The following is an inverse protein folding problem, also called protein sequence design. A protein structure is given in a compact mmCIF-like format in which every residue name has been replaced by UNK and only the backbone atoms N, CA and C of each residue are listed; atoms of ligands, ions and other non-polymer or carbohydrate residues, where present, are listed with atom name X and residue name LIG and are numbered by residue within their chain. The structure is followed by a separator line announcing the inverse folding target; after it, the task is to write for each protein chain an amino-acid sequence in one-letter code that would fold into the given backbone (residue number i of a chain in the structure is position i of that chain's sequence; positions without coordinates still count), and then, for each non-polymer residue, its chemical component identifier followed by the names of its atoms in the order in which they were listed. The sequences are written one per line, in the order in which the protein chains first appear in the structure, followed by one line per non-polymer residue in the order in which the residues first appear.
data_IF_355111883585
#
_entry.id   IF_355111883585
#
_cell.length_a   1.000
_cell.length_b   1.000
_cell.length_c   1.000
_cell.angle_alpha   90.00
_cell.angle_beta   90.00
_cell.angle_gamma   90.00
#
_symmetry.space_group_name_H-M   'P 1'
#
loop_
_entity.id
_entity.type
_entity.pdbx_description
1 polymer ?
#
# COMPACT_ATOMS: atom_id res chain seq x y z
N UNK A 1 -22.87 9.85 29.14
CA UNK A 1 -23.64 9.85 27.67
C UNK A 1 -21.98 11.27 27.41
N UNK A 2 -21.09 10.69 26.52
CA UNK A 2 -19.99 11.52 26.07
C UNK A 2 -20.58 12.61 26.01
N UNK A 3 -20.32 13.72 26.43
CA UNK A 3 -20.82 15.38 26.44
C UNK A 3 -20.35 15.65 24.51
N UNK A 4 -19.43 14.76 24.16
CA UNK A 4 -19.37 15.47 22.45
C UNK A 4 -20.65 14.92 21.77
N UNK A 5 -21.35 13.62 22.21
CA UNK A 5 -22.76 13.32 20.91
C UNK A 5 -23.48 14.33 21.32
N UNK A 6 -23.96 14.97 22.75
CA UNK A 6 -24.77 15.69 23.28
C UNK A 6 -24.02 17.10 22.24
N UNK A 7 -23.27 17.45 22.12
CA UNK A 7 -22.51 18.56 21.51
C UNK A 7 -23.00 18.42 19.97
N UNK A 8 -22.36 17.16 19.21
CA UNK A 8 -22.73 16.97 17.98
C UNK A 8 -24.33 16.82 17.93
N UNK A 9 -25.32 16.54 18.49
CA UNK A 9 -26.94 16.37 18.58
C UNK A 9 -27.45 18.29 18.25
N UNK A 10 -26.63 19.05 19.19
CA UNK A 10 -27.33 20.42 19.20
C UNK A 10 -26.95 20.91 18.08
N UNK A 11 -26.50 20.55 17.35
CA UNK A 11 -25.75 21.52 15.66
C UNK A 11 -26.81 20.31 14.49
N UNK A 12 -27.78 19.94 15.18
CA UNK A 12 -28.72 19.48 14.17
C UNK A 12 -30.10 20.41 14.42
N UNK A 13 -30.67 20.42 13.32
CA UNK A 13 -31.62 21.76 12.97
C UNK A 13 -32.34 20.98 12.31
N UNK A 14 -34.04 21.32 12.15
CA UNK A 14 -35.08 21.44 11.24
C UNK A 14 -35.12 21.98 10.21
N UNK A 15 -35.36 22.26 9.57
CA UNK A 15 -35.41 23.30 8.06
C UNK A 15 -36.68 23.86 8.06
N UNK A 16 -36.75 25.20 8.51
CA UNK A 16 -38.06 25.77 8.11
C UNK A 16 -38.83 25.51 6.83
N UNK A 17 -40.02 25.17 6.95
CA UNK A 17 -40.74 24.57 5.81
C UNK A 17 -40.58 23.37 4.97
N UNK A 18 -39.83 22.71 5.03
CA UNK A 18 -39.40 21.40 4.70
C UNK A 18 -39.57 20.23 5.32
N UNK A 19 -39.66 20.55 6.67
CA UNK A 19 -39.36 19.81 7.82
C UNK A 19 -38.45 18.94 7.52
N UNK A 20 -37.13 18.96 6.47
CA UNK A 20 -35.66 18.44 6.68
C UNK A 20 -35.09 18.04 8.05
N UNK A 21 -34.79 17.76 8.60
CA UNK A 21 -33.23 17.66 9.55
C UNK A 21 -31.97 17.26 9.29
N UNK A 22 -31.63 18.17 9.24
CA UNK A 22 -29.73 18.31 8.57
C UNK A 22 -28.64 18.82 10.05
N UNK A 23 -27.67 18.67 9.28
CA UNK A 23 -26.65 19.25 10.30
C UNK A 23 -26.46 20.76 9.51
N UNK A 24 -26.73 22.42 10.84
CA UNK A 24 -25.98 22.99 10.48
C UNK A 24 -25.43 23.84 9.47
N UNK A 25 -25.73 24.55 8.95
CA UNK A 25 -24.61 25.30 7.61
C UNK A 25 -23.85 25.72 8.47
N UNK A 26 -22.18 25.81 8.38
CA UNK A 26 -21.21 25.92 8.95
C UNK A 26 -21.00 25.13 10.47
N UNK A 27 -21.88 24.10 10.95
CA UNK A 27 -21.18 23.50 12.06
C UNK A 27 -20.70 22.37 11.70
N UNK A 28 -20.68 22.07 10.42
CA UNK A 28 -20.51 20.36 9.96
C UNK A 28 -19.30 20.07 10.12
N UNK A 29 -18.13 20.97 10.45
CA UNK A 29 -16.99 20.56 11.07
C UNK A 29 -16.97 20.37 12.46
N UNK A 30 -17.55 21.13 13.20
CA UNK A 30 -17.62 20.79 14.49
C UNK A 30 -18.33 19.48 14.82
N UNK A 31 -19.82 18.65 14.72
CA UNK A 31 -20.33 18.42 14.70
C UNK A 31 -19.33 16.87 14.28
N UNK A 32 -18.48 16.84 12.78
CA UNK A 32 -17.59 15.70 12.75
C UNK A 32 -16.71 15.22 13.60
N UNK A 33 -16.17 16.75 14.26
CA UNK A 33 -14.60 16.48 14.92
C UNK A 33 -15.52 15.93 16.49
N UNK A 34 -16.71 16.47 16.89
CA UNK A 34 -17.05 15.74 18.00
C UNK A 34 -17.77 14.38 18.12
N UNK A 35 -18.31 14.31 17.10
CA UNK A 35 -19.13 12.77 16.79
C UNK A 35 -17.83 11.78 16.37
N UNK A 36 -16.67 11.87 15.52
CA UNK A 36 -15.63 11.14 15.33
C UNK A 36 -14.93 11.04 16.85
N UNK A 37 -14.63 12.14 17.43
CA UNK A 37 -14.05 11.95 19.27
C UNK A 37 -14.48 10.84 20.00
N UNK A 38 -15.86 11.05 19.58
CA UNK A 38 -16.62 10.13 20.51
C UNK A 38 -17.40 9.29 20.03
N UNK A 39 -16.92 8.56 18.70
CA UNK A 39 -16.77 7.63 18.01
C UNK A 39 -15.39 6.69 18.14
N UNK A 40 -14.26 7.09 18.05
CA UNK A 40 -13.19 6.60 18.97
C UNK A 40 -12.70 5.98 19.94
N UNK A 41 -13.22 6.77 20.79
CA UNK A 41 -13.13 6.50 22.44
C UNK A 41 -14.36 5.33 22.82
N UNK A 42 -14.91 4.36 22.19
CA UNK A 42 -15.82 3.15 21.90
C UNK A 42 -14.73 1.91 22.04
N UNK A 43 -13.83 2.18 21.34
CA UNK A 43 -12.57 1.06 22.05
C UNK A 43 -12.46 -0.15 20.82
N UNK A 44 -14.04 0.16 19.44
CA UNK A 44 -14.22 -1.46 19.01
C UNK A 44 -12.88 -1.64 17.69
N UNK A 45 -13.08 -2.81 18.21
CA UNK A 45 -11.60 -3.53 16.89
C UNK A 45 -12.39 -3.39 15.42
N UNK A 46 -11.90 -2.42 15.16
CA UNK A 46 -12.28 -2.59 13.82
C UNK A 46 -11.97 -3.86 12.89
N UNK A 47 -10.97 -4.36 12.67
CA UNK A 47 -10.73 -5.28 11.82
C UNK A 47 -11.74 -6.56 11.92
N UNK A 48 -11.58 -6.64 13.40
CA UNK A 48 -12.97 -7.97 14.05
C UNK A 48 -14.29 -7.70 13.28
N UNK A 49 -14.17 -6.07 13.53
CA UNK A 49 -15.88 -5.95 12.64
C UNK A 49 -15.79 -5.77 11.18
N UNK A 50 -14.56 -5.68 10.43
CA UNK A 50 -14.77 -5.35 9.12
C UNK A 50 -15.33 -3.62 8.62
N UNK A 51 -15.05 -3.13 9.52
CA UNK A 51 -15.17 -1.33 9.19
C UNK A 51 -14.35 -0.20 9.55
N UNK A 52 -14.12 0.53 8.82
CA UNK A 52 -13.71 2.33 9.36
C UNK A 52 -14.42 2.97 9.98
N UNK A 53 -13.59 3.83 10.46
CA UNK A 53 -14.00 4.59 11.27
C UNK A 53 -15.19 5.90 10.34
N UNK A 54 -15.13 5.53 9.08
CA UNK A 54 -16.04 6.06 8.19
C UNK A 54 -17.47 5.61 8.23
N UNK A 55 -17.08 4.37 7.96
CA UNK A 55 -18.47 3.85 8.21
C UNK A 55 -19.19 3.68 9.85
N UNK A 56 -18.50 3.69 10.43
CA UNK A 56 -18.85 4.17 11.82
C UNK A 56 -19.22 5.52 11.82
N UNK A 57 -18.69 6.49 11.61
CA UNK A 57 -19.27 7.94 11.53
C UNK A 57 -20.56 7.64 10.43
N UNK A 58 -20.62 7.43 9.86
CA UNK A 58 -21.93 7.49 8.75
C UNK A 58 -23.26 6.63 9.33
N UNK A 59 -22.87 5.51 9.92
CA UNK A 59 -23.87 5.10 10.57
C UNK A 59 -24.62 5.83 12.16
N UNK A 60 -23.77 6.37 13.15
CA UNK A 60 -23.99 7.31 13.77
C UNK A 60 -24.52 8.25 13.92
N UNK A 61 -24.37 9.29 12.61
CA UNK A 61 -24.42 10.51 11.99
C UNK A 61 -26.46 9.68 11.68
N UNK A 62 -26.57 8.64 10.89
CA UNK A 62 -27.41 8.37 10.49
C UNK A 62 -28.40 8.51 11.95
N UNK A 63 -28.29 7.31 12.80
CA UNK A 63 -28.67 7.60 13.87
C UNK A 63 -28.85 8.79 14.30
N UNK A 64 -28.11 9.82 14.72
CA UNK A 64 -28.77 11.11 15.54
C UNK A 64 -29.59 11.70 14.59
N UNK A 65 -29.83 12.14 13.02
CA UNK A 65 -30.33 12.46 12.40
C UNK A 65 -32.32 11.69 12.63
N UNK A 66 -32.04 10.16 12.81
CA UNK A 66 -33.43 9.81 12.97
C UNK A 66 -34.23 9.97 14.17
N UNK A 67 -32.92 9.73 15.55
CA UNK A 67 -33.44 10.97 16.56
C UNK A 67 -34.24 12.05 16.22
N UNK A 68 -33.77 13.09 15.74
CA UNK A 68 -34.13 14.44 15.79
C UNK A 68 -35.10 14.66 15.09
N UNK A 69 -35.20 13.24 13.68
CA UNK A 69 -36.19 13.54 12.67
C UNK A 69 -37.69 12.38 13.77
N UNK A 70 -37.45 11.98 14.62
CA UNK A 70 -38.78 11.47 15.30
C UNK A 70 -39.04 11.67 16.79
N UNK A 71 -38.02 12.28 17.15
CA UNK A 71 -38.57 13.03 18.96
C UNK A 71 -38.33 14.53 18.80
N UNK A 72 -37.37 15.29 17.81
CA UNK A 72 -37.00 16.50 17.59
C UNK A 72 -35.97 16.97 18.17
N UNK A 73 -35.29 18.06 17.56
CA UNK A 73 -34.42 18.87 17.73
C UNK A 73 -33.66 19.43 19.00
N UNK A 74 -35.31 19.55 19.86
CA UNK A 74 -34.84 20.32 21.19
C UNK A 74 -34.81 19.01 22.27
N UNK A 75 -33.87 18.42 22.09
CA UNK A 75 -34.03 17.52 23.09
C UNK A 75 -33.41 17.74 24.97
N UNK A 76 -33.44 17.68 25.56
CA UNK A 76 -32.65 17.90 26.78
C UNK A 76 -31.33 16.77 26.94
N UNK A 77 -30.24 16.60 27.44
CA UNK A 77 -29.40 15.80 27.74
C UNK A 77 -29.59 14.41 28.18
N UNK A 78 -30.52 14.63 28.66
CA UNK A 78 -30.85 13.30 29.66
C UNK A 78 -32.05 12.50 28.58
N UNK A 79 -32.60 13.41 28.36
CA UNK A 79 -33.78 12.63 27.11
C UNK A 79 -32.67 11.88 25.77
N UNK A 80 -32.16 12.79 25.00
CA UNK A 80 -31.26 12.41 24.28
C UNK A 80 -30.21 11.30 24.64
N UNK A 81 -29.46 11.10 25.93
CA UNK A 81 -29.00 10.31 26.54
C UNK A 81 -29.60 9.01 26.46
N UNK A 82 -31.30 8.67 26.52
CA UNK A 82 -32.05 7.70 26.92
C UNK A 82 -32.20 7.02 25.04
N UNK A 83 -32.25 8.36 23.73
CA UNK A 83 -32.64 7.54 22.26
C UNK A 83 -31.16 7.72 21.87
N UNK A 84 -29.87 7.59 22.81
CA UNK A 84 -29.07 7.50 22.29
C UNK A 84 -28.22 6.10 22.58
N UNK A 85 -28.42 6.37 23.20
CA UNK A 85 -27.93 5.05 24.38
C UNK A 85 -28.85 3.40 23.48
N UNK A 86 -30.05 3.64 23.09
CA UNK A 86 -30.96 2.70 22.62
C UNK A 86 -30.65 2.27 20.72
N UNK A 87 -30.34 3.62 20.21
CA UNK A 87 -30.01 3.57 19.24
C UNK A 87 -28.16 2.77 19.18
N UNK A 88 -27.77 3.14 20.11
CA UNK A 88 -26.23 2.89 19.95
C UNK A 88 -26.64 1.43 20.22
N UNK A 89 -27.20 0.81 20.89
CA UNK A 89 -27.80 -0.90 21.10
C UNK A 89 -27.96 -1.59 19.97
N UNK A 90 -28.70 -0.73 19.09
CA UNK A 90 -29.61 -0.96 18.12
C UNK A 90 -28.39 -1.59 16.90
N UNK A 91 -27.53 -0.34 16.89
CA UNK A 91 -25.92 -0.25 15.59
C UNK A 91 -25.22 -1.31 16.04
N UNK A 92 -25.01 -2.05 17.72
CA UNK A 92 -24.15 -2.83 17.90
C UNK A 92 -25.08 -4.07 17.91
N UNK A 93 -25.75 -4.28 18.14
CA UNK A 93 -26.84 -5.75 18.14
C UNK A 93 -27.10 -5.93 16.63
N UNK A 94 -28.15 -4.85 15.81
CA UNK A 94 -28.84 -5.54 14.53
C UNK A 94 -27.57 -4.98 13.61
N UNK A 95 -26.22 -4.33 13.29
CA UNK A 95 -25.66 -4.26 12.83
C UNK A 95 -24.04 -4.80 13.17
N UNK A 96 -23.24 -4.20 14.05
CA UNK A 96 -22.26 -5.11 14.11
C UNK A 96 -22.67 -6.34 14.62
N UNK A 97 -23.70 -6.83 15.21
CA UNK A 97 -24.16 -8.51 15.65
C UNK A 97 -24.38 -9.15 14.58
N UNK A 98 -24.55 -8.73 13.80
CA UNK A 98 -25.06 -9.29 12.14
C UNK A 98 -24.27 -9.88 11.63
N UNK A 99 -23.95 -11.03 10.32
CA UNK A 99 -22.71 -11.02 9.51
C UNK A 99 -22.81 -9.43 8.41
N UNK A 100 -21.24 -9.20 8.10
CA UNK A 100 -20.90 -8.04 7.25
C UNK A 100 -21.65 -8.62 6.08
N UNK A 101 -21.65 -7.65 5.27
CA UNK A 101 -22.29 -7.46 3.56
C UNK A 101 -20.89 -7.62 2.77
N UNK A 102 -21.55 -8.43 1.84
CA UNK A 102 -20.44 -8.94 0.52
C UNK A 102 -20.73 -8.06 -0.61
N UNK A 103 -19.04 -6.97 -0.66
CA UNK A 103 -18.60 -6.03 -1.75
C UNK A 103 -18.04 -6.83 -2.79
N UNK A 104 -18.28 -6.02 -3.85
CA UNK A 104 -17.75 -6.82 -5.13
C UNK A 104 -16.76 -5.42 -5.39
N UNK A 105 -15.63 -5.60 -5.99
CA UNK A 105 -14.66 -4.50 -6.59
C UNK A 105 -14.13 -4.99 -8.01
N UNK A 106 -14.32 -4.01 -8.51
CA UNK A 106 -14.11 -4.92 -10.46
C UNK A 106 -13.23 -3.45 -10.68
N UNK A 107 -11.85 -3.91 -10.70
CA UNK A 107 -10.77 -2.82 -11.68
C UNK A 107 -9.51 -3.26 -12.51
N UNK A 108 -9.68 -2.34 -13.29
CA UNK A 108 -8.75 -2.63 -14.27
C UNK A 108 -6.74 -2.38 -13.76
N UNK A 109 -5.94 -3.72 -14.72
CA UNK A 109 -4.36 -3.85 -14.44
C UNK A 109 -4.11 -3.34 -15.56
N UNK A 110 -2.88 -2.97 -15.39
CA UNK A 110 -1.84 -3.16 -16.59
C UNK A 110 -0.89 -4.44 -16.76
N UNK A 111 -1.24 -5.48 -16.87
CA UNK A 111 -1.00 -6.92 -17.12
C UNK A 111 -1.76 -7.62 -18.28
N UNK A 112 -1.23 -7.97 -19.09
CA UNK A 112 -1.36 -8.60 -20.11
C UNK A 112 -2.42 -10.36 -19.54
N UNK A 113 -3.78 -10.43 -20.48
CA UNK A 113 -4.31 -11.54 -19.36
C UNK A 113 -3.58 -12.81 -19.51
N UNK A 114 -2.59 -13.03 -20.53
CA UNK A 114 -1.78 -14.48 -21.12
C UNK A 114 -0.85 -14.46 -20.27
N UNK A 115 -0.67 -13.48 -19.27
CA UNK A 115 0.29 -14.19 -18.15
C UNK A 115 -0.07 -13.51 -16.38
N UNK A 116 -1.47 -13.43 -16.65
CA UNK A 116 -2.48 -13.40 -14.83
C UNK A 116 -3.01 -14.46 -15.44
N UNK A 117 -3.31 -15.40 -14.19
CA UNK A 117 -4.24 -16.73 -14.21
C UNK A 117 -5.59 -16.04 -13.87
N UNK A 118 -6.45 -17.28 -14.10
CA UNK A 118 -7.41 -16.92 -14.02
C UNK A 118 -8.11 -16.50 -12.95
N UNK A 119 -7.48 -16.88 -11.75
CA UNK A 119 -7.72 -16.76 -10.22
C UNK A 119 -6.37 -16.64 -9.57
N UNK A 120 -5.98 -15.46 -8.64
CA UNK A 120 -4.86 -15.49 -8.08
C UNK A 120 -5.62 -15.15 -6.41
N UNK A 121 -4.84 -16.05 -5.75
CA UNK A 121 -4.79 -16.27 -4.02
C UNK A 121 -4.53 -14.60 -3.50
N UNK A 122 -5.21 -13.57 -3.14
CA UNK A 122 -4.92 -12.89 -2.41
C UNK A 122 -5.18 -12.84 -0.77
N UNK A 123 -4.21 -13.99 -0.10
CA UNK A 123 -4.23 -14.18 1.20
C UNK A 123 -5.83 -14.75 1.18
N UNK A 124 -6.23 -13.50 2.20
CA UNK A 124 -7.89 -14.23 2.31
C UNK A 124 -8.91 -13.68 1.40
N UNK A 125 -8.71 -13.32 0.59
CA UNK A 125 -9.69 -13.48 -0.83
C UNK A 125 -8.46 -13.57 -1.91
N UNK A 126 -10.17 -13.68 -3.09
CA UNK A 126 -9.52 -14.27 -4.61
C UNK A 126 -9.86 -13.05 -5.23
N UNK A 127 -8.45 -12.93 -6.11
CA UNK A 127 -9.10 -11.72 -7.19
C UNK A 127 -9.15 -12.76 -8.56
N UNK A 128 -10.14 -12.68 -9.17
CA UNK A 128 -10.62 -13.74 -10.36
C UNK A 128 -10.45 -12.64 -11.62
N UNK A 129 -10.26 -13.06 -12.70
CA UNK A 129 -10.04 -12.48 -13.52
C UNK A 129 -11.54 -12.55 -14.66
N UNK A 130 -11.79 -11.41 -14.92
CA UNK A 130 -13.12 -11.35 -15.52
C UNK A 130 -13.10 -11.59 -17.45
N UNK A 131 -13.97 -11.17 -17.60
CA UNK A 131 -13.80 -11.13 -19.67
C UNK A 131 -14.12 -9.64 -19.54
N UNK A 132 -14.12 -9.71 -20.90
CA UNK A 132 -14.70 -7.70 -21.75
C UNK A 132 -15.93 -7.92 -21.47
N UNK A 133 -16.54 -8.82 -21.96
CA UNK A 133 -18.54 -9.01 -21.60
C UNK A 133 -18.69 -8.31 -20.56
N UNK A 134 -17.83 -8.95 -19.36
CA UNK A 134 -18.79 -8.86 -17.88
C UNK A 134 -18.12 -7.02 -17.27
N UNK A 135 -16.87 -6.98 -17.85
CA UNK A 135 -15.94 -5.69 -17.72
C UNK A 135 -17.40 -4.80 -18.30
N UNK A 136 -17.55 -4.51 -19.52
CA UNK A 136 -18.48 -3.70 -20.00
C UNK A 136 -19.94 -3.52 -19.31
N UNK A 137 -20.41 -4.64 -18.98
CA UNK A 137 -21.24 -4.53 -18.07
C UNK A 137 -21.04 -3.83 -16.61
N UNK A 138 -20.53 -3.98 -16.06
CA UNK A 138 -19.75 -2.91 -14.78
C UNK A 138 -19.86 -1.95 -15.25
N UNK A 139 -18.56 -1.58 -16.10
CA UNK A 139 -18.39 0.03 -16.76
C UNK A 139 -20.28 0.80 -16.99
N UNK A 140 -21.15 -0.19 -17.98
CA UNK A 140 -22.53 0.92 -17.85
C UNK A 140 -23.10 0.92 -16.65
N UNK A 141 -23.00 0.41 -15.82
CA UNK A 141 -23.71 0.19 -14.30
C UNK A 141 -23.03 1.92 -13.47
N UNK A 142 -21.99 2.01 -13.80
CA UNK A 142 -21.22 3.01 -13.35
C UNK A 142 -21.67 4.65 -14.16
N UNK A 143 -21.42 4.21 -15.66
CA UNK A 143 -22.01 5.16 -16.76
C UNK A 143 -22.96 5.61 -15.97
N UNK A 144 -24.20 4.56 -16.09
CA UNK A 144 -25.42 5.12 -16.36
C UNK A 144 -26.25 5.98 -14.36
N UNK A 145 -25.33 6.11 -13.52
CA UNK A 145 -25.16 6.32 -12.58
C UNK A 145 -25.54 7.90 -12.42
N UNK A 146 -27.08 8.63 -12.56
CA UNK A 146 -27.03 10.36 -12.43
C UNK A 146 -26.15 11.11 -11.73
N UNK A 147 -26.18 10.21 -10.41
CA UNK A 147 -25.29 10.66 -9.42
C UNK A 147 -23.46 10.85 -9.23
N UNK A 148 -22.98 10.19 -10.65
CA UNK A 148 -21.49 10.06 -10.46
C UNK A 148 -20.97 11.10 -11.55
N UNK A 149 -20.26 11.53 -10.92
CA UNK A 149 -19.09 12.55 -12.18
C UNK A 149 -18.21 11.38 -12.73
N UNK A 150 -18.72 9.80 -12.73
CA UNK A 150 -17.81 8.94 -13.17
C UNK A 150 -17.11 9.21 -14.67
N UNK A 151 -17.95 9.22 -15.74
CA UNK A 151 -17.85 10.15 -17.09
C UNK A 151 -17.06 10.87 -17.31
N UNK A 152 -16.78 12.46 -16.40
CA UNK A 152 -15.68 13.67 -16.59
C UNK A 152 -14.38 13.09 -15.79
N UNK A 153 -14.70 12.00 -14.92
CA UNK A 153 -13.15 11.44 -14.71
C UNK A 153 -12.65 10.35 -15.75
N UNK A 154 -13.33 9.55 -16.48
CA UNK A 154 -12.58 8.64 -17.29
C UNK A 154 -12.23 9.47 -18.22
N UNK A 155 -12.20 10.76 -18.42
CA UNK A 155 -11.87 11.69 -19.90
C UNK A 155 -10.18 11.85 -19.30
N UNK A 156 -10.23 12.36 -17.85
CA UNK A 156 -9.57 12.84 -16.71
C UNK A 156 -8.01 12.14 -16.72
N UNK A 157 -8.36 10.87 -17.34
CA UNK A 157 -7.49 9.90 -17.32
C UNK A 157 -6.53 9.76 -18.56
N UNK A 158 -5.11 9.52 -18.01
CA UNK A 158 -4.21 9.70 -19.06
C UNK A 158 -4.14 8.78 -19.73
N UNK A 159 -4.62 7.70 -19.91
CA UNK A 159 -4.97 6.77 -20.71
C UNK A 159 -6.32 6.17 -21.25
N UNK A 160 -6.86 6.64 -22.20
CA UNK A 160 -7.89 6.32 -22.96
C UNK A 160 -8.34 5.00 -22.42
N UNK A 161 -9.52 4.71 -21.13
CA UNK A 161 -10.23 3.85 -21.28
C UNK A 161 -11.52 3.57 -21.60
N UNK A 162 -12.10 4.59 -22.46
CA UNK A 162 -13.08 4.50 -23.43
C UNK A 162 -13.06 4.44 -24.85
N UNK A 163 -12.36 4.55 -25.60
CA UNK A 163 -12.12 4.47 -26.77
C UNK A 163 -11.97 2.55 -26.36
N UNK A 164 -13.08 2.25 -27.69
CA UNK A 164 -13.23 0.93 -27.31
C UNK A 164 -12.33 -0.12 -27.10
N UNK A 165 -12.00 -1.28 -26.31
CA UNK A 165 -11.06 -1.68 -25.82
C UNK A 165 -10.17 -2.78 -26.69
N UNK A 166 -10.79 -2.71 -27.86
CA UNK A 166 -10.34 -3.72 -28.80
C UNK A 166 -8.82 -3.10 -29.98
N UNK A 167 -8.83 -1.58 -29.57
CA UNK A 167 -7.56 -0.98 -29.89
C UNK A 167 -6.40 -1.17 -29.38
N UNK A 168 -6.62 -1.47 -27.76
CA UNK A 168 -5.27 -1.17 -26.53
C UNK A 168 -5.60 -2.98 -26.17
N UNK A 169 -5.15 -3.65 -26.18
CA UNK A 169 -4.70 -5.29 -26.20
C UNK A 169 -3.81 -5.42 -24.68
N UNK A 170 -3.65 -4.45 -23.67
CA UNK A 170 -2.93 -4.57 -22.77
C UNK A 170 -3.39 -4.48 -21.36
N UNK A 171 -4.89 -4.47 -21.66
CA UNK A 171 -5.76 -4.34 -19.56
C UNK A 171 -5.78 -5.71 -19.60
N UNK A 172 -6.27 -6.20 -18.24
CA UNK A 172 -6.69 -7.62 -17.18
C UNK A 172 -7.86 -6.96 -16.53
N UNK A 173 -8.93 -7.21 -16.45
CA UNK A 173 -9.73 -7.04 -15.27
C UNK A 173 -9.76 -7.93 -14.26
N UNK A 174 -9.85 -7.44 -13.06
CA UNK A 174 -10.17 -8.00 -11.63
C UNK A 174 -10.88 -7.88 -10.93
N UNK A 175 -11.83 -9.02 -10.40
CA UNK A 175 -12.61 -9.14 -9.73
C UNK A 175 -12.21 -9.64 -8.30
N UNK A 176 -12.43 -8.88 -7.12
CA UNK A 176 -12.29 -9.27 -5.81
C UNK A 176 -13.86 -9.01 -4.95
N UNK A 177 -13.42 -10.45 -4.28
CA UNK A 177 -14.98 -10.25 -3.50
C UNK A 177 -14.77 -10.25 -2.23
N UNK A 178 -14.84 -9.01 -0.84
CA UNK A 178 -14.54 -9.24 0.16
C UNK A 178 -15.76 -8.54 1.15
N UNK A 179 -15.99 -9.34 2.33
CA UNK A 179 -17.12 -9.10 3.18
C UNK A 179 -16.79 -8.00 4.11
N UNK A 180 -17.48 -6.73 4.20
CA UNK A 180 -17.45 -5.93 4.67
C UNK A 180 -18.33 -5.36 5.69
N UNK A 181 -18.53 -4.05 6.17
CA UNK A 181 -19.38 -3.21 6.76
C UNK A 181 -19.74 -1.95 6.12
N UNK A 182 -19.04 -1.59 5.38
CA UNK A 182 -18.82 -0.55 4.64
C UNK A 182 -17.66 -0.37 3.44
N UNK A 183 -18.61 -0.17 2.54
CA UNK A 183 -17.85 0.03 1.07
C UNK A 183 -16.32 0.46 1.61
N UNK A 184 -15.75 1.36 2.18
CA UNK A 184 -14.49 2.07 2.49
C UNK A 184 -13.47 0.48 3.26
N UNK A 185 -14.12 0.04 3.88
CA UNK A 185 -13.22 -1.15 4.31
C UNK A 185 -12.88 -2.09 3.29
N UNK A 186 -13.64 -2.87 2.56
CA UNK A 186 -13.43 -3.25 1.39
C UNK A 186 -12.35 -2.82 0.17
N UNK A 187 -12.56 -1.31 0.00
CA UNK A 187 -11.74 -1.01 -1.07
C UNK A 187 -10.49 -0.80 -0.55
N UNK A 188 -9.95 -0.48 0.87
CA UNK A 188 -8.78 -0.33 1.70
C UNK A 188 -8.29 -1.95 1.65
N UNK A 189 -8.84 -2.53 2.25
CA UNK A 189 -8.28 -4.06 2.41
C UNK A 189 -8.19 -4.59 1.01
N UNK A 190 -8.75 -4.62 -0.01
CA UNK A 190 -8.41 -5.23 -1.39
C UNK A 190 -7.22 -4.27 -2.10
N UNK A 191 -7.30 -2.74 -1.63
CA UNK A 191 -6.11 -1.82 -2.42
C UNK A 191 -4.74 -2.40 -1.55
N UNK A 192 -5.01 -2.68 -0.18
CA UNK A 192 -3.49 -3.07 0.36
C UNK A 192 -3.15 -4.50 -0.19
N UNK A 193 -4.32 -5.42 -0.28
CA UNK A 193 -3.95 -7.19 -0.98
C UNK A 193 -3.56 -7.10 -2.34
N UNK A 194 -3.79 -5.88 -3.29
CA UNK A 194 -2.97 -5.90 -4.67
C UNK A 194 -2.04 -4.88 -4.61
N UNK A 195 -1.59 -4.14 -3.88
CA UNK A 195 -0.48 -3.29 -3.28
C UNK A 195 0.71 -4.01 -3.46
N UNK A 196 0.09 -5.60 -2.01
CA UNK A 196 1.81 -5.99 -1.89
C UNK A 196 1.49 -7.44 -2.96
N UNK A 197 0.62 -7.86 -4.01
CA UNK A 197 0.60 -8.73 -4.51
C UNK A 197 1.40 -8.20 -5.88
N UNK A 198 1.76 -7.06 -6.35
CA UNK A 198 2.25 -6.08 -7.22
C UNK A 198 3.62 -5.77 -6.53
N UNK A 199 3.90 -5.47 -4.96
CA UNK A 199 5.28 -5.79 -4.54
C UNK A 199 5.85 -7.03 -4.67
N UNK A 200 5.39 -8.08 -4.61
CA UNK A 200 6.04 -9.42 -5.08
C UNK A 200 6.24 -9.40 -6.44
N UNK A 201 5.12 -9.41 -7.53
CA UNK A 201 5.34 -9.37 -8.75
C UNK A 201 6.75 -8.38 -9.45
N UNK A 202 6.65 -7.45 -8.70
CA UNK A 202 7.59 -6.23 -9.66
C UNK A 202 8.84 -6.46 -8.87
N UNK A 203 8.94 -7.46 -7.90
CA UNK A 203 10.09 -7.64 -7.36
C UNK A 203 11.05 -9.03 -8.28
N UNK A 204 9.90 -10.38 -7.77
CA UNK A 204 10.50 -11.56 -8.53
C UNK A 204 10.82 -11.42 -9.75
N UNK A 205 9.84 -10.48 -10.75
CA UNK A 205 10.15 -10.16 -12.18
C UNK A 205 11.36 -9.65 -12.51
N UNK A 206 11.80 -8.93 -11.41
CA UNK A 206 12.93 -7.89 -11.91
C UNK A 206 14.30 -9.41 -11.75
N UNK A 207 13.76 -10.26 -10.36
CA UNK A 207 14.88 -11.44 -10.35
C UNK A 207 14.79 -12.26 -11.74
N UNK A 208 13.99 -12.86 -12.00
CA UNK A 208 13.78 -13.81 -12.81
C UNK A 208 14.42 -12.98 -14.41
N UNK A 209 13.65 -12.15 -15.00
CA UNK A 209 14.52 -11.25 -16.23
C UNK A 209 15.90 -11.24 -16.49
N UNK A 210 16.51 -10.66 -15.25
CA UNK A 210 17.84 -10.11 -14.76
C UNK A 210 18.66 -11.69 -14.88
N UNK A 211 18.12 -12.55 -14.43
CA UNK A 211 18.74 -14.32 -13.93
C UNK A 211 19.92 -13.88 -12.56
N UNK A 212 19.16 -13.40 -11.70
CA UNK A 212 19.70 -12.27 -10.95
C UNK A 212 19.85 -11.23 -10.27
N UNK A 213 20.53 -9.96 -10.19
CA UNK A 213 20.48 -8.52 -10.03
C UNK A 213 22.13 -8.45 -10.51
N UNK A 214 21.60 -7.86 -12.27
CA UNK A 214 22.89 -8.24 -12.76
C UNK A 214 23.64 -6.24 -12.68
N UNK A 215 24.99 -6.49 -11.88
CA UNK A 215 25.73 -4.71 -11.63
C UNK A 215 25.77 -4.22 -12.57
N UNK A 216 25.89 -5.16 -13.68
CA UNK A 216 25.85 -4.15 -15.24
C UNK A 216 24.71 -3.28 -15.84
N UNK A 217 23.90 -3.53 -15.42
CA UNK A 217 22.80 -2.89 -16.30
C UNK A 217 22.43 -1.54 -15.70
N UNK A 218 22.74 -0.95 -14.08
CA UNK A 218 22.14 0.01 -13.34
C UNK A 218 22.30 1.75 -13.95
N UNK A 219 23.39 2.05 -15.11
CA UNK A 219 22.87 3.17 -15.98
C UNK A 219 21.73 3.55 -17.01
N UNK A 220 21.08 2.49 -16.84
CA UNK A 220 19.89 2.92 -17.17
C UNK A 220 18.80 2.56 -15.82
N UNK A 221 18.54 4.15 -16.06
CA UNK A 221 16.92 4.59 -14.66
C UNK A 221 16.51 3.34 -15.18
N UNK A 222 16.04 2.52 -13.89
CA UNK A 222 14.80 1.82 -13.81
C UNK A 222 13.94 2.03 -14.97
N UNK A 223 13.93 1.32 -16.31
CA UNK A 223 13.20 1.71 -17.28
C UNK A 223 12.04 2.60 -17.05
N UNK A 224 11.97 3.58 -17.25
CA UNK A 224 11.06 5.03 -16.67
C UNK A 224 9.60 4.31 -16.76
N UNK A 225 9.08 4.57 -15.76
CA UNK A 225 8.05 4.72 -15.17
C UNK A 225 6.29 4.24 -15.35
N UNK A 226 6.17 2.96 -16.22
CA UNK A 226 4.55 2.54 -16.27
C UNK A 226 5.14 0.79 -16.61
N UNK A 227 6.33 0.11 -16.62
CA UNK A 227 6.78 -1.42 -17.08
C UNK A 227 6.43 -1.69 -15.43
N UNK A 228 6.52 -1.20 -14.22
CA UNK A 228 5.78 -1.69 -12.59
C UNK A 228 4.59 -1.38 -12.29
N UNK A 229 4.21 -2.96 -12.10
CA UNK A 229 2.98 -2.80 -11.40
C UNK A 229 2.08 -1.78 -10.65
N UNK A 230 1.32 -1.06 -10.80
CA UNK A 230 0.52 -0.04 -9.59
C UNK A 230 -0.17 -0.17 -9.61
N UNK A 231 -1.07 0.05 -8.22
CA UNK A 231 -2.60 0.06 -8.04
C UNK A 231 -2.91 0.74 -8.96
N UNK A 232 -4.30 -0.23 -9.38
CA UNK A 232 -5.60 0.32 -10.59
C UNK A 232 -5.84 2.18 -10.15
N UNK A 233 -6.02 2.53 -11.03
CA UNK A 233 -6.57 4.13 -11.39
C UNK A 233 -7.77 3.91 -10.68
N UNK A 234 -8.82 3.09 -10.97
CA UNK A 234 -10.15 3.06 -9.68
C UNK A 234 -10.26 2.26 -9.78
N UNK A 235 -11.46 1.83 -8.88
CA UNK A 235 -12.16 0.49 -8.33
C UNK A 235 -13.77 0.93 -8.47
N UNK A 236 -14.39 0.13 -9.26
CA UNK A 236 -16.02 -0.03 -9.19
C UNK A 236 -16.61 -0.68 -8.30
N UNK A 237 -17.38 -0.68 -7.19
CA UNK A 237 -17.41 -0.72 -5.80
C UNK A 237 -18.89 -1.40 -6.07
N UNK A 238 -19.26 -2.84 -5.73
CA UNK A 238 -20.96 -3.15 -6.12
C UNK A 238 -21.36 -3.89 -4.49
N UNK A 239 -22.40 -3.85 -4.34
CA UNK A 239 -23.26 -4.22 -3.06
C UNK A 239 -24.19 -5.21 -3.56
N UNK A 240 -24.40 -6.50 -3.10
CA UNK A 240 -26.03 -6.96 -3.43
C UNK A 240 -26.29 -7.17 -4.76
N UNK A 241 -25.21 -6.87 -5.82
CA UNK A 241 -25.63 -7.16 -7.27
C UNK A 241 -25.48 -5.57 -7.94
N UNK A 242 -25.80 -4.51 -7.15
CA UNK A 242 -25.98 -3.17 -7.37
C UNK A 242 -25.03 -2.15 -7.10
N UNK A 243 -24.80 -0.83 -8.63
CA UNK A 243 -23.59 -0.35 -7.92
C UNK A 243 -24.01 0.77 -7.37
N UNK A 244 -22.44 0.71 -6.71
CA UNK A 244 -22.58 1.42 -4.95
C UNK A 244 -21.85 2.72 -5.24
N UNK A 245 -20.92 2.79 -6.03
CA UNK A 245 -19.95 3.91 -6.17
C UNK A 245 -18.67 3.44 -7.34
N UNK A 246 -18.23 4.24 -7.79
CA UNK A 246 -16.68 4.43 -8.09
C UNK A 246 -15.34 5.10 -7.07
N UNK A 247 -14.27 4.73 -7.38
CA UNK A 247 -13.23 5.22 -6.38
C UNK A 247 -12.21 5.54 -6.79
N UNK A 248 -11.67 6.71 -7.47
CA UNK A 248 -10.18 7.29 -8.05
C UNK A 248 -9.46 6.98 -7.62
N UNK A 249 -8.04 6.44 -7.63
CA UNK A 249 -6.99 6.69 -6.78
C UNK A 249 -6.10 7.08 -7.93
N UNK A 250 -5.13 8.01 -6.86
CA UNK A 250 -4.15 8.67 -7.45
C UNK A 250 -3.65 8.29 -8.97
N UNK A 251 -3.82 8.98 -9.73
CA UNK A 251 -3.48 8.91 -10.83
C UNK A 251 -2.72 10.10 -11.64
N UNK A 252 -2.72 11.07 -11.38
CA UNK A 252 -2.16 12.57 -11.53
C UNK A 252 -0.14 11.94 -11.93
N UNK A 253 0.09 10.94 -11.33
CA UNK A 253 1.60 10.59 -11.20
C UNK A 253 1.61 9.26 -12.61
N UNK A 254 0.79 9.21 -14.01
CA UNK A 254 0.31 8.49 -14.69
C UNK A 254 0.67 9.26 -16.20
N UNK A 255 1.91 9.41 -16.76
CA UNK A 255 1.79 10.52 -17.86
C UNK A 255 0.69 9.53 -19.12
N UNK A 256 0.15 10.65 -20.09
CA UNK A 256 -0.38 10.02 -21.17
C UNK A 256 1.13 8.93 -22.01
N UNK A 257 0.48 8.00 -22.42
CA UNK A 257 1.01 6.82 -23.06
C UNK A 257 1.46 6.96 -24.35
N UNK A 258 2.72 8.19 -24.68
CA UNK A 258 2.61 8.31 -25.82
C UNK A 258 3.52 7.04 -26.55
N UNK A 259 2.81 6.13 -27.05
CA UNK A 259 3.61 4.47 -28.08
C UNK A 259 5.08 4.29 -27.35
N UNK A 260 4.72 3.59 -26.16
CA UNK A 260 6.10 2.86 -25.41
C UNK A 260 5.87 1.07 -26.00
N UNK A 261 6.47 0.74 -26.87
CA UNK A 261 6.54 -0.45 -27.47
C UNK A 261 6.73 -1.56 -26.47
N UNK A 262 6.10 -2.05 -25.20
CA UNK A 262 6.53 -2.95 -24.85
C UNK A 262 7.20 -4.70 -25.14
N UNK A 263 7.87 -4.24 -25.77
CA UNK A 263 9.04 -5.44 -26.44
C UNK A 263 9.29 -6.74 -25.30
N UNK A 264 9.34 -5.99 -23.69
CA UNK A 264 9.87 -7.46 -22.91
C UNK A 264 8.37 -7.43 -21.99
N UNK A 265 7.52 -7.83 -22.20
CA UNK A 265 6.03 -8.20 -21.96
C UNK A 265 6.35 -9.99 -21.97
N UNK A 266 7.57 -9.97 -21.77
CA UNK A 266 8.07 -11.17 -22.02
C UNK A 266 8.48 -11.83 -21.19
N UNK A 267 8.50 -13.39 -20.47
CA UNK A 267 9.04 -13.82 -19.39
C UNK A 267 8.93 -14.10 -17.90
N UNK A 268 7.18 -13.60 -17.69
CA UNK A 268 6.45 -14.63 -16.43
C UNK A 268 6.07 -15.53 -16.97
N UNK A 269 6.82 -16.44 -16.86
CA UNK A 269 5.52 -17.35 -17.65
C UNK A 269 4.83 -18.06 -16.92
N UNK A 270 4.77 -17.85 -15.30
CA UNK A 270 3.81 -17.78 -14.64
C UNK A 270 3.68 -17.20 -13.28
N UNK A 271 2.75 -16.32 -12.83
CA UNK A 271 2.97 -15.34 -12.37
C UNK A 271 2.02 -16.33 -10.82
N UNK A 272 1.19 -17.80 -11.00
CA UNK A 272 1.36 -18.18 -10.13
C UNK A 272 2.43 -19.17 -9.02
N UNK A 273 3.67 -19.05 -9.77
CA UNK A 273 4.99 -19.31 -9.29
C UNK A 273 5.45 -18.73 -7.96
N UNK A 274 5.20 -17.25 -8.38
CA UNK A 274 5.63 -15.83 -7.26
C UNK A 274 5.64 -16.40 -5.63
N UNK A 275 6.15 -16.61 -4.73
CA UNK A 275 5.95 -17.34 -3.66
C UNK A 275 5.27 -15.77 -2.54
N UNK A 276 4.12 -16.21 -2.01
CA UNK A 276 3.07 -15.31 -0.94
C UNK A 276 3.24 -15.14 0.36
N UNK A 277 3.87 -14.32 0.70
CA UNK A 277 3.59 -14.09 2.21
C UNK A 277 2.80 -13.49 3.01
N UNK A 278 2.16 -13.94 4.19
CA UNK A 278 1.16 -13.67 5.08
C UNK A 278 1.26 -12.07 5.46
N UNK A 279 0.36 -11.37 5.12
CA UNK A 279 0.16 -9.88 5.17
C UNK A 279 -0.04 -9.80 6.85
N UNK A 280 -0.82 -10.51 7.08
CA UNK A 280 -1.70 -10.57 8.24
C UNK A 280 -0.06 -10.84 9.41
N UNK A 281 0.91 -11.49 8.87
CA UNK A 281 1.64 -11.69 9.72
C UNK A 281 2.27 -10.76 10.64
N UNK A 282 2.33 -10.97 11.81
CA UNK A 282 2.85 -9.36 12.75
C UNK A 282 4.32 -9.09 12.66
N UNK A 283 4.17 -7.58 12.64
CA UNK A 283 5.32 -6.57 11.94
C UNK A 283 6.55 -7.04 12.56
N UNK A 284 6.61 -7.91 13.92
CA UNK A 284 7.69 -8.49 14.63
C UNK A 284 7.76 -10.14 14.63
N UNK A 285 7.20 -10.25 13.27
CA UNK A 285 7.77 -11.71 12.59
C UNK A 285 8.40 -11.53 11.43
N UNK A 286 9.11 -12.45 11.15
CA UNK A 286 10.23 -13.07 9.63
C UNK A 286 9.50 -12.69 8.75
N UNK A 287 7.94 -13.18 8.43
CA UNK A 287 7.63 -12.59 7.57
C UNK A 287 7.14 -11.46 7.24
N UNK A 288 6.61 -10.57 8.27
CA UNK A 288 6.19 -9.53 8.65
C UNK A 288 7.06 -8.37 8.54
N UNK A 289 8.43 -8.73 8.36
CA UNK A 289 9.61 -8.18 7.73
C UNK A 289 9.60 -8.25 6.52
N UNK A 290 9.78 -9.68 5.84
CA UNK A 290 9.56 -9.63 4.43
C UNK A 290 8.63 -8.69 4.04
N UNK A 291 7.50 -8.30 4.30
CA UNK A 291 6.27 -8.30 3.44
C UNK A 291 6.54 -6.21 3.77
N UNK A 292 6.83 -5.99 5.23
CA UNK A 292 7.33 -4.39 4.87
C UNK A 292 8.47 -4.28 4.13
N UNK A 293 9.59 -5.16 3.77
CA UNK A 293 10.50 -4.75 2.85
C UNK A 293 9.73 -4.64 1.37
N UNK A 294 8.62 -5.51 0.73
CA UNK A 294 8.73 -5.27 -0.26
C UNK A 294 7.49 -4.31 -0.38
N UNK A 295 6.66 -3.86 0.73
CA UNK A 295 6.12 -2.66 0.32
C UNK A 295 6.66 -1.65 0.43
N UNK A 296 8.17 -1.22 1.02
CA UNK A 296 9.08 -0.06 0.95
C UNK A 296 10.02 -0.30 -0.57
N UNK A 297 10.13 -1.17 -0.72
CA UNK A 297 10.63 -1.85 -2.29
C UNK A 297 9.70 -1.06 -3.07
N UNK A 298 8.68 -1.60 -2.93
CA UNK A 298 7.09 -1.01 -3.90
C UNK A 298 6.77 0.58 -4.21
N UNK A 299 6.99 1.19 -3.02
CA UNK A 299 6.83 2.85 -2.94
C UNK A 299 8.47 3.30 -3.51
N UNK A 300 9.15 2.36 -3.22
CA UNK A 300 10.54 3.04 -4.15
C UNK A 300 10.57 3.13 -5.17
N UNK A 301 10.09 2.32 -6.03
CA UNK A 301 10.14 1.81 -7.35
C UNK A 301 8.79 2.57 -8.22
N UNK A 302 7.86 2.68 -7.39
CA UNK A 302 7.03 3.35 -8.07
C UNK A 302 6.77 5.42 -8.28
N UNK A 303 7.94 5.13 -6.92
CA UNK A 303 7.75 7.01 -6.83
C UNK A 303 8.53 7.49 -7.93
N UNK A 304 8.00 8.44 -8.38
CA UNK A 304 8.73 9.82 -9.40
C UNK A 304 9.76 10.63 -8.48
N UNK A 305 9.91 10.67 -7.27
CA UNK A 305 11.24 11.79 -6.83
C UNK A 305 12.00 10.73 -6.56
N UNK A 306 13.44 11.15 -7.19
CA UNK A 306 14.38 10.55 -6.90
C UNK A 306 14.85 10.26 -5.03
N UNK A 307 14.75 11.63 -4.35
CA UNK A 307 14.79 11.78 -3.12
C UNK A 307 14.14 10.63 -2.18
N UNK A 308 12.17 10.82 -2.48
CA UNK A 308 11.34 9.91 -2.19
C UNK A 308 11.97 8.48 -2.18
N UNK A 309 12.06 8.04 -3.26
CA UNK A 309 12.17 6.55 -3.73
C UNK A 309 13.73 6.31 -2.63
N UNK A 310 14.68 7.03 -2.64
CA UNK A 310 15.80 6.78 -2.05
C UNK A 310 15.03 6.37 -0.94
N UNK A 311 14.37 7.18 0.21
CA UNK A 311 13.92 7.13 1.55
C UNK A 311 13.48 5.57 1.48
N UNK A 312 12.35 5.42 0.69
CA UNK A 312 11.55 4.33 0.36
C UNK A 312 12.43 3.25 0.43
N UNK A 313 13.95 3.12 -0.45
CA UNK A 313 14.58 1.65 -0.07
C UNK A 313 15.07 1.88 1.19
N UNK A 314 15.69 2.98 1.46
CA UNK A 314 16.19 2.90 3.08
C UNK A 314 15.32 2.44 4.04
N UNK A 315 14.16 2.64 4.20
CA UNK A 315 12.95 2.38 4.92
C UNK A 315 12.89 0.59 4.86
N UNK A 316 13.33 0.02 3.64
CA UNK A 316 13.28 -1.33 3.34
C UNK A 316 14.84 -1.76 4.17
N UNK A 317 15.48 -1.29 4.06
CA UNK A 317 17.00 -1.63 4.40
C UNK A 317 17.05 -1.57 5.90
N UNK A 318 16.62 -0.15 6.61
CA UNK A 318 16.59 -0.27 8.00
C UNK A 318 15.38 -1.56 8.66
N UNK A 319 14.31 -1.58 7.96
CA UNK A 319 13.78 -3.25 8.35
C UNK A 319 14.56 -4.48 8.33
N UNK A 320 14.89 -4.87 7.43
CA UNK A 320 15.51 -6.18 6.84
C UNK A 320 17.17 -5.82 7.77
N UNK A 321 17.42 -5.08 7.93
CA UNK A 321 19.17 -4.84 8.64
C UNK A 321 19.13 -5.30 10.37
N UNK A 322 17.42 -5.61 10.83
CA UNK A 322 17.35 -6.19 12.02
C UNK A 322 18.01 -5.22 13.36
N UNK A 323 18.07 -3.94 12.26
CA UNK A 323 18.23 -2.76 13.70
C UNK A 323 17.32 -2.53 15.01
N UNK A 324 17.22 -2.88 16.03
CA UNK A 324 15.74 -3.02 16.67
C UNK A 324 16.64 -1.82 17.53
N UNK A 325 17.27 -1.22 17.38
CA UNK A 325 17.28 0.21 18.43
C UNK A 325 18.22 0.91 17.74
N UNK A 326 17.52 1.83 17.28
CA UNK A 326 17.72 3.56 16.59
C UNK A 326 18.77 4.50 17.85
N UNK A 327 18.31 4.15 18.86
CA UNK A 327 18.86 4.88 20.18
C UNK A 327 20.72 4.60 20.28
N UNK A 328 21.39 3.58 19.24
CA UNK A 328 22.68 3.47 19.55
C UNK A 328 23.09 3.90 17.75
N UNK A 329 23.71 4.96 17.99
CA UNK A 329 24.22 5.15 16.63
C UNK A 329 25.58 4.51 15.91
N UNK A 330 25.83 3.78 16.54
CA UNK A 330 26.74 2.63 16.10
C UNK A 330 25.79 1.33 15.63
N UNK A 331 24.72 1.18 15.52
CA UNK A 331 24.09 0.08 15.08
C UNK A 331 23.33 0.42 13.42
N UNK A 332 23.66 1.96 13.51
CA UNK A 332 22.72 2.44 12.39
C UNK A 332 23.77 2.45 11.02
N UNK A 333 25.67 2.60 11.85
CA UNK A 333 26.56 3.08 11.07
C UNK A 333 26.68 1.46 10.06
N UNK A 334 25.76 0.43 10.71
CA UNK A 334 26.07 -0.98 10.17
C UNK A 334 24.95 -1.67 9.45
N UNK A 335 23.97 -0.43 8.96
CA UNK A 335 22.67 -0.97 8.44
C UNK A 335 23.70 -1.15 6.63
N UNK A 336 24.56 -0.21 6.10
CA UNK A 336 24.75 -0.39 5.25
C UNK A 336 25.45 -1.86 4.58
N UNK A 337 26.40 -2.13 5.86
CA UNK A 337 27.38 -2.90 5.83
C UNK A 337 27.10 -4.28 5.94
N UNK A 338 25.83 -3.96 6.34
CA UNK A 338 24.74 -5.54 6.45
C UNK A 338 24.45 -5.70 5.56
N UNK A 339 23.83 -4.38 4.88
CA UNK A 339 23.28 -4.64 3.11
C UNK A 339 24.32 -4.95 2.27
N UNK A 340 25.73 -5.01 2.44
CA UNK A 340 26.30 -5.14 1.14
C UNK A 340 27.24 -6.58 1.35
N UNK A 341 26.93 -6.90 2.60
CA UNK A 341 27.34 -8.37 3.13
C UNK A 341 26.40 -9.12 2.66
N UNK A 342 25.03 -8.93 3.12
CA UNK A 342 23.67 -9.74 2.41
C UNK A 342 23.80 -10.02 0.39
N UNK A 343 24.78 -8.34 -0.25
CA UNK A 343 24.41 -8.86 -1.63
C UNK A 343 25.76 -9.31 -2.00
N UNK A 344 26.61 -9.70 -1.15
CA UNK A 344 28.25 -10.01 -1.68
C UNK A 344 27.60 -11.44 -1.30
N UNK A 345 26.96 -12.02 -0.11
CA UNK A 345 26.49 -13.18 -0.38
C UNK A 345 26.19 -14.20 -1.47
N UNK A 346 25.10 -13.01 -2.33
CA UNK A 346 24.53 -13.59 -3.19
C UNK A 346 25.27 -13.60 -4.67
N UNK A 347 26.46 -12.55 -4.55
CA UNK A 347 27.48 -12.56 -5.97
C UNK A 347 28.72 -11.78 -5.64
N UNK A 348 29.59 -12.31 -6.05
CA UNK A 348 31.34 -12.05 -6.13
C UNK A 348 30.87 -10.37 -5.94
N UNK A 349 31.40 -9.49 -5.54
CA UNK A 349 30.97 -8.03 -5.31
C UNK A 349 32.33 -7.17 -6.00
N UNK A 350 33.40 -7.82 -5.97
CA UNK A 350 34.57 -7.06 -6.33
C UNK A 350 35.05 -6.51 -7.62
N UNK A 351 34.79 -7.44 -8.79
CA UNK A 351 34.93 -7.34 -10.15
C UNK A 351 33.66 -6.88 -10.90
N UNK A 352 32.34 -6.97 -10.29
CA UNK A 352 31.14 -6.52 -11.35
C UNK A 352 30.58 -4.97 -11.18
N UNK A 353 31.12 -4.73 -9.86
CA UNK A 353 30.16 -2.97 -9.61
C UNK A 353 30.83 -2.12 -10.40
N UNK A 354 30.41 -0.57 -10.70
CA UNK A 354 30.55 -0.02 -11.64
C UNK A 354 31.33 0.74 -10.47
N UNK A 355 32.36 1.46 -10.42
CA UNK A 355 33.03 2.46 -9.29
C UNK A 355 31.71 3.26 -8.85
N UNK A 356 31.39 3.94 -9.80
CA UNK A 356 30.74 5.32 -9.44
C UNK A 356 28.83 4.74 -8.74
N UNK A 357 28.82 3.48 -8.46
CA UNK A 357 27.91 3.16 -7.81
C UNK A 357 27.83 2.37 -6.67
N UNK A 358 29.22 1.86 -6.62
CA UNK A 358 30.05 1.86 -5.28
C UNK A 358 30.35 2.62 -4.29
N UNK A 359 30.82 4.05 -4.98
CA UNK A 359 31.08 4.92 -4.19
C UNK A 359 29.63 5.75 -3.93
N UNK A 360 28.71 5.99 -4.48
CA UNK A 360 27.18 6.17 -4.19
C UNK A 360 26.74 5.32 -3.01
N UNK A 361 27.10 4.11 -3.04
CA UNK A 361 26.84 3.01 -1.66
C UNK A 361 27.79 3.34 -0.31
N UNK A 362 28.68 4.03 -0.99
CA UNK A 362 29.64 4.31 0.30
C UNK A 362 29.35 6.30 1.40
N UNK A 363 28.36 6.69 0.31
CA UNK A 363 28.26 7.86 0.49
C UNK A 363 26.71 7.82 1.14
N UNK A 364 25.96 6.84 1.02
CA UNK A 364 24.73 6.15 1.59
C UNK A 364 24.28 7.02 2.81
N UNK A 365 25.38 6.63 4.09
CA UNK A 365 24.87 6.71 5.33
C UNK A 365 25.12 8.33 5.50
N UNK A 366 26.03 9.03 5.12
CA UNK A 366 26.71 9.88 5.04
C UNK A 366 25.19 11.20 4.58
N UNK A 367 24.66 10.65 3.26
CA UNK A 367 23.81 11.23 2.38
C UNK A 367 22.52 10.88 3.90
N UNK A 368 21.99 10.25 4.22
CA UNK A 368 20.92 10.19 4.76
C UNK A 368 21.39 11.15 6.23
N UNK A 369 22.29 11.02 7.11
CA UNK A 369 22.52 11.33 8.04
C UNK A 369 21.99 12.71 7.24
N UNK A 370 23.07 13.76 6.64
CA UNK A 370 22.78 14.59 5.90
C UNK A 370 21.39 15.12 6.11
N UNK A 371 20.56 14.34 5.28
CA UNK A 371 19.27 14.73 5.10
C UNK A 371 18.39 14.85 6.59
N UNK A 372 18.90 14.11 7.42
CA UNK A 372 17.91 13.95 9.14
C UNK A 372 18.55 15.49 9.68
N UNK A 373 19.57 16.18 9.21
CA UNK A 373 20.02 17.26 10.29
C UNK A 373 20.25 18.43 9.43
N UNK A 374 20.38 18.51 8.20
CA UNK A 374 20.56 19.56 7.00
C UNK A 374 18.92 20.09 6.28
N UNK A 375 18.19 18.77 5.91
CA UNK A 375 17.26 18.72 5.37
C UNK A 375 16.91 19.40 4.03
N UNK A 376 16.35 20.16 3.19
CA UNK A 376 16.55 20.49 2.01
C UNK A 376 17.83 20.27 1.68
N UNK A 377 19.00 21.00 1.50
CA UNK A 377 20.24 21.29 1.27
C UNK A 377 20.29 20.07 0.65
N UNK A 378 20.47 18.80 1.13
CA UNK A 378 21.26 17.70 0.47
C UNK A 378 20.27 17.19 -0.47
N UNK A 379 21.84 17.00 -1.20
CA UNK A 379 20.73 16.77 -3.39
C UNK A 379 20.80 14.73 -3.02
N UNK A 380 20.41 14.60 -2.85
CA UNK A 380 20.22 12.88 -3.60
C UNK A 380 20.03 12.71 -5.25
N UNK A 381 20.72 11.87 -5.89
CA UNK A 381 20.86 11.59 -7.15
C UNK A 381 20.47 10.16 -7.13
N UNK A 382 20.56 10.16 -8.29
CA UNK A 382 19.91 8.52 -9.04
C UNK A 382 20.95 7.56 -8.57
N UNK A 383 22.41 7.58 -8.84
CA UNK A 383 23.39 6.84 -7.60
C UNK A 383 23.11 6.58 -6.21
N UNK A 384 23.02 7.44 -5.58
CA UNK A 384 22.21 6.82 -4.01
C UNK A 384 20.96 6.00 -4.61
N UNK A 385 19.98 6.64 -4.86
CA UNK A 385 18.81 5.50 -4.85
C UNK A 385 18.98 4.34 -5.65
N UNK A 386 20.06 4.22 -6.73
CA UNK A 386 20.09 3.10 -7.34
C UNK A 386 21.34 1.97 -6.29
N UNK A 387 22.01 3.04 -5.44
CA UNK A 387 22.50 1.98 -4.23
C UNK A 387 21.74 1.53 -3.20
N UNK A 388 20.83 2.10 -3.04
CA UNK A 388 20.09 1.92 -1.84
C UNK A 388 19.03 0.64 -2.31
N UNK A 389 18.75 0.79 -3.85
CA UNK A 389 18.07 -0.01 -4.06
C UNK A 389 18.56 -1.54 -3.92
N UNK A 390 20.20 -1.58 -4.65
CA UNK A 390 20.65 -2.58 -4.17
C UNK A 390 21.09 -3.37 -3.36
N UNK A 391 21.25 -2.58 -2.36
CA UNK A 391 21.54 -3.06 -0.68
C UNK A 391 19.95 -3.89 -0.53
N UNK A 392 18.80 -2.98 -0.60
CA UNK A 392 17.46 -3.95 -0.17
C UNK A 392 17.55 -4.97 -1.41
N UNK A 393 17.79 -5.00 -2.72
CA UNK A 393 17.81 -6.25 -2.93
C UNK A 393 18.43 -7.55 -2.27
N UNK A 394 20.08 -7.28 -2.27
CA UNK A 394 20.61 -8.06 -1.72
C UNK A 394 19.97 -8.87 -0.34
N UNK A 395 19.11 -7.59 0.40
CA UNK A 395 18.90 -8.33 2.02
C UNK A 395 17.30 -8.94 1.60
N UNK A 396 16.64 -8.79 0.48
CA UNK A 396 15.76 -9.15 0.40
C UNK A 396 15.70 -10.80 -0.11
N UNK A 397 16.34 -10.87 -0.97
CA UNK A 397 17.03 -12.01 -1.65
C UNK A 397 17.75 -13.27 -0.19
N UNK A 398 18.47 -12.37 0.70
CA UNK A 398 18.28 -12.88 1.65
C UNK A 398 17.14 -13.80 2.29
N UNK A 399 16.68 -12.84 3.12
CA UNK A 399 15.47 -13.37 3.69
C UNK A 399 14.72 -14.55 2.96
N UNK A 400 14.36 -14.20 1.38
CA UNK A 400 13.56 -15.25 0.79
C UNK A 400 14.43 -16.30 0.82
N UNK A 401 15.68 -16.19 0.24
CA UNK A 401 16.58 -17.45 0.57
C UNK A 401 16.72 -18.71 1.97
N UNK A 402 16.35 -17.67 3.08
CA UNK A 402 16.30 -18.44 4.51
C UNK A 402 14.57 -18.74 4.89
N UNK A 403 13.91 -18.40 4.31
CA UNK A 403 12.55 -18.11 4.59
C UNK A 403 12.10 -19.89 5.08
N UNK A 404 11.58 -20.20 6.15
CA UNK A 404 11.13 -21.14 6.34
C UNK A 404 12.47 -22.13 7.23
N UNK A 405 13.52 -21.70 7.40
CA UNK A 405 14.96 -22.01 7.52
C UNK A 405 15.30 -21.46 8.82
N UNK A 406 15.16 -20.03 8.73
CA UNK A 406 15.90 -19.48 9.90
C UNK A 406 14.27 -18.23 10.72
N UNK A 407 14.68 -17.94 11.72
CA UNK A 407 14.10 -17.20 12.70
C UNK A 407 14.72 -15.97 12.93
N UNK A 408 14.05 -15.08 13.17
CA UNK A 408 14.56 -13.37 13.31
C UNK A 408 15.67 -13.20 13.96
N UNK A 409 15.94 -14.26 14.87
CA UNK A 409 17.44 -14.27 15.94
C UNK A 409 18.46 -14.72 14.90
N UNK A 410 18.03 -15.73 14.43
CA UNK A 410 19.17 -16.72 13.26
C UNK A 410 20.05 -15.52 12.46
N UNK A 411 18.60 -14.35 11.61
CA UNK A 411 18.91 -13.62 10.62
C UNK A 411 19.87 -12.54 11.13
N UNK A 412 19.38 -12.19 12.05
CA UNK A 412 19.81 -10.87 12.71
C UNK A 412 21.77 -11.51 13.26
N UNK A 413 21.84 -12.53 13.91
CA UNK A 413 23.00 -13.07 14.51
C UNK A 413 23.90 -13.43 12.86
N UNK A 414 23.48 -13.56 11.85
CA UNK A 414 24.30 -13.86 10.60
C UNK A 414 24.55 -12.69 9.67
N UNK A 415 23.79 -11.82 9.69
CA UNK A 415 24.19 -10.41 9.22
C UNK A 415 25.01 -10.06 10.42
N UNK A 416 24.92 -9.85 11.52
CA UNK A 416 26.33 -9.26 12.21
C UNK A 416 27.20 -10.14 12.30
N UNK A 417 27.70 -11.10 12.54
CA UNK A 417 28.69 -11.98 12.09
C UNK A 417 29.60 -11.82 11.01
N UNK A 418 28.54 -11.67 9.82
CA UNK A 418 28.46 -11.88 8.08
C UNK A 418 29.84 -10.93 7.76
N UNK A 419 29.18 -9.37 8.56
CA UNK A 419 29.54 -7.94 8.68
C UNK A 419 31.62 -8.24 9.30
N UNK A 420 31.54 -8.89 10.81
CA UNK A 420 32.38 -9.04 11.69
C UNK A 420 33.47 -9.75 11.09
N UNK A 421 33.35 -11.10 9.91
CA UNK A 421 34.01 -12.14 9.42
C UNK A 421 34.67 -10.91 8.23
N UNK A 422 33.83 -9.85 7.52
CA UNK A 422 34.17 -9.26 6.33
C UNK A 422 35.31 -8.16 6.90
N UNK A 423 35.13 -7.58 7.61
CA UNK A 423 35.77 -6.35 8.23
C UNK A 423 37.14 -7.12 8.79
N UNK A 424 37.31 -8.73 9.19
CA UNK A 424 38.65 -9.11 9.69
C UNK A 424 39.47 -9.72 8.31
N UNK A 425 38.93 -9.93 7.47
CA UNK A 425 39.27 -10.53 5.98
C UNK A 425 40.28 -9.83 5.42
N UNK A 426 39.35 -8.35 5.55
CA UNK A 426 39.68 -7.01 4.81
C UNK A 426 40.79 -6.32 5.93
N UNK A 427 40.70 -6.22 7.11
CA UNK A 427 42.17 -6.22 7.75
C UNK A 427 43.30 -6.79 7.39
N UNK A 428 43.24 -8.36 7.35
CA UNK A 428 44.24 -9.16 7.51
C UNK A 428 44.80 -8.62 5.93
N UNK A 429 43.63 -8.44 4.75
CA UNK A 429 44.53 -8.63 3.42
C UNK A 429 45.39 -7.70 3.14
N UNK A 430 44.71 -6.33 3.83
CA UNK A 430 45.31 -4.80 3.63
C UNK A 430 46.90 -5.03 4.60
N UNK A 431 46.87 -5.65 5.74
CA UNK A 431 48.02 -5.93 5.86
C UNK A 431 48.73 -6.90 5.32
N UNK A 432 48.76 -7.75 4.79
CA UNK A 432 49.51 -8.32 3.74
C UNK A 432 49.80 -8.12 2.76
N UNK A 433 49.21 -7.11 2.22
CA UNK A 433 49.08 -5.93 1.09
C UNK A 433 50.37 -5.00 1.40
N UNK A 434 50.13 -4.25 2.90
CA UNK A 434 51.14 -3.25 3.14
C UNK A 434 52.33 -4.19 3.37
N UNK A 435 52.47 -5.01 3.58
CA UNK A 435 54.11 -5.70 4.06
C UNK A 435 54.76 -6.23 2.93
N UNK A 436 54.30 -6.62 1.86
CA UNK A 436 54.31 -6.60 -0.05
C UNK A 436 55.20 -5.47 -0.48
#
# INVERSE_FOLDING_TARGET
MDERFYDAYQRIWELPRTGEVRVQMGQESAFKKNLFGAIRDLGLDRDHHRITNRGLYKKFHEGLIEIAETHGTDLTEDELRGHFQTKKSGIFSNWLGTPPDTYKLVFPIMIRSKHFPDEVELYESKAEQIDEDQWENHLIAAENDDDSSFDSFLDELPNDYSDHPLKRREWTFLMVEMKARDEFYALHRVSELVEIRFAEINFFDQLWAAGMPQPGSSDRAPYEKWTRHQEPPFYLIFQDGDFVTYRPMDFDYRRSVGRFHFNHADDVDEISDIPTFDYDADKGTYEGYIVSALLAYQDGITERSVRQSFFSFWRGIEILSNTSDYSNASDFDKMVDRGEFALSYHHDMDDSLRPELKRAIEEIEEKRHELVHEGLKTEIHQGHRNGAKLLLDGLLLLYIDKYGQWDLNDMSSFLKHGVEYQEKVQFLTTLLTDLS
#
